data_IF_071561210708
#
_entry.id   IF_071561210708
#
_cell.length_a   1.000
_cell.length_b   1.000
_cell.length_c   1.000
_cell.angle_alpha   90.00
_cell.angle_beta   90.00
_cell.angle_gamma   90.00
#
_symmetry.space_group_name_H-M   'P 1'
#
loop_
_entity.id
_entity.type
_entity.pdbx_description
1 polymer ?
#
# COMPACT_ATOMS: atom_id res chain seq x y z
N UNK A 1 -25.63 2.19 35.35
CA UNK A 1 -24.34 1.66 35.54
C UNK A 1 -23.80 0.31 34.65
N UNK A 2 -22.62 0.92 34.16
CA UNK A 2 -21.92 0.01 33.32
C UNK A 2 -21.61 -1.41 33.34
N UNK A 3 -21.65 -2.33 33.05
CA UNK A 3 -21.66 -4.16 33.84
C UNK A 3 -20.00 -4.32 33.50
N UNK A 4 -19.52 -3.08 32.96
CA UNK A 4 -17.82 -3.41 33.45
C UNK A 4 -17.57 -2.90 34.18
N UNK A 5 -17.98 -2.05 35.08
CA UNK A 5 -17.52 -1.42 36.46
C UNK A 5 -17.70 -1.85 37.78
N UNK A 6 -18.83 -3.30 37.26
CA UNK A 6 -18.63 -4.21 38.21
C UNK A 6 -17.92 -5.48 38.46
N UNK A 7 -16.84 -5.64 37.36
CA UNK A 7 -16.26 -6.61 37.17
C UNK A 7 -15.39 -7.03 38.21
N UNK A 8 -14.30 -7.11 38.76
CA UNK A 8 -13.53 -7.33 39.45
C UNK A 8 -12.48 -6.99 38.04
N UNK A 9 -11.42 -6.36 38.85
CA UNK A 9 -10.22 -5.77 37.95
C UNK A 9 -9.42 -6.76 37.57
N UNK A 10 -9.11 -8.00 38.02
CA UNK A 10 -8.39 -9.04 37.59
C UNK A 10 -9.13 -9.85 36.17
N UNK A 11 -10.38 -9.81 36.35
CA UNK A 11 -11.43 -10.32 35.18
C UNK A 11 -11.83 -9.40 33.65
N UNK A 12 -11.46 -7.88 34.51
CA UNK A 12 -11.22 -6.90 33.26
C UNK A 12 -9.73 -7.06 32.63
N UNK A 13 -8.60 -7.43 33.08
CA UNK A 13 -7.61 -7.91 32.79
C UNK A 13 -7.43 -8.63 31.90
N UNK A 14 -7.99 -10.01 32.10
CA UNK A 14 -8.32 -11.10 31.31
C UNK A 14 -8.95 -10.95 29.92
N UNK A 15 -9.76 -10.22 30.40
CA UNK A 15 -10.92 -9.72 28.97
C UNK A 15 -9.95 -9.05 27.93
N UNK A 16 -9.19 -7.86 28.22
CA UNK A 16 -8.80 -6.87 27.79
C UNK A 16 -7.50 -7.75 26.84
N UNK A 17 -6.98 -8.31 27.77
CA UNK A 17 -5.22 -9.26 27.60
C UNK A 17 -5.68 -10.36 26.05
N UNK A 18 -6.44 -11.09 26.29
CA UNK A 18 -7.43 -12.42 25.65
C UNK A 18 -7.82 -11.91 24.47
N UNK A 19 -8.88 -10.49 24.12
CA UNK A 19 -8.96 -9.97 23.12
C UNK A 19 -7.90 -9.57 22.42
N UNK A 20 -7.21 -8.72 22.90
CA UNK A 20 -5.77 -8.28 22.54
C UNK A 20 -6.11 -7.25 21.23
N UNK A 21 -7.34 -6.30 21.29
CA UNK A 21 -8.24 -5.79 20.39
C UNK A 21 -7.73 -4.34 20.72
N UNK A 22 -7.51 -3.45 20.21
CA UNK A 22 -7.17 -2.19 20.57
C UNK A 22 -8.54 -1.34 20.39
N UNK A 23 -9.27 -1.33 19.58
CA UNK A 23 -10.42 -0.68 19.50
C UNK A 23 -11.67 -0.93 21.00
N UNK A 24 -11.20 -2.33 21.24
CA UNK A 24 -12.12 -2.89 22.81
C UNK A 24 -11.37 -1.81 23.69
N UNK A 25 -9.93 -2.08 23.97
CA UNK A 25 -9.54 -1.26 24.68
C UNK A 25 -9.82 0.11 24.84
N UNK A 26 -9.63 0.59 23.40
CA UNK A 26 -9.88 2.17 23.49
C UNK A 26 -11.61 2.60 23.66
N UNK A 27 -12.22 1.75 23.20
CA UNK A 27 -13.73 1.63 23.95
C UNK A 27 -14.16 1.07 25.42
N UNK A 28 -13.25 0.62 26.27
CA UNK A 28 -13.11 0.33 27.48
C UNK A 28 -12.61 1.41 28.39
N UNK A 29 -11.76 2.24 27.45
CA UNK A 29 -11.50 3.89 28.19
C UNK A 29 -12.43 4.92 27.96
N UNK A 30 -13.25 4.29 27.28
CA UNK A 30 -14.32 5.62 27.17
C UNK A 30 -15.61 5.01 28.21
N UNK A 31 -15.93 4.01 28.09
CA UNK A 31 -17.04 3.47 29.04
C UNK A 31 -16.70 2.99 30.52
N UNK A 32 -15.84 2.50 30.70
CA UNK A 32 -15.14 1.76 32.43
C UNK A 32 -14.43 3.33 33.14
N UNK A 33 -15.09 3.28 34.48
CA UNK A 33 -14.31 4.47 35.20
C UNK A 33 -12.82 3.72 35.69
N UNK A 34 -12.73 2.89 36.03
CA UNK A 34 -11.91 1.79 36.32
C UNK A 34 -10.65 1.64 35.45
N UNK A 35 -11.31 1.08 33.69
CA UNK A 35 -9.55 1.42 32.74
C UNK A 35 -9.74 2.43 32.74
N UNK A 36 -10.37 3.85 32.50
CA UNK A 36 -10.32 4.78 32.20
C UNK A 36 -8.92 5.90 33.41
N UNK A 37 -9.33 4.99 35.00
CA UNK A 37 -8.20 5.89 35.46
C UNK A 37 -6.79 5.60 35.22
N UNK A 38 -6.81 4.35 34.96
CA UNK A 38 -5.20 3.95 34.95
C UNK A 38 -4.44 4.71 33.80
N UNK A 39 -5.37 4.94 32.78
CA UNK A 39 -4.40 6.34 31.36
C UNK A 39 -5.06 7.54 32.34
N UNK A 40 -5.80 8.40 33.23
CA UNK A 40 -6.24 9.38 34.00
C UNK A 40 -5.06 10.66 34.29
N UNK A 41 -3.92 10.56 33.21
CA UNK A 41 -3.14 11.89 34.03
C UNK A 41 -2.85 12.57 32.57
N UNK A 42 -1.81 13.45 33.03
CA UNK A 42 -1.59 14.54 32.47
C UNK A 42 0.03 14.44 31.70
N UNK A 43 0.53 15.23 30.89
CA UNK A 43 1.61 14.82 29.97
C UNK A 43 2.90 14.72 31.34
N UNK A 44 2.59 15.09 32.39
CA UNK A 44 3.81 14.84 33.66
C UNK A 44 3.92 13.47 34.65
N UNK A 45 2.87 13.06 34.68
CA UNK A 45 1.89 11.82 35.24
C UNK A 45 2.86 10.79 35.06
N UNK A 46 3.40 10.28 35.89
CA UNK A 46 3.73 8.94 35.59
C UNK A 46 3.24 7.83 34.81
N UNK A 47 3.66 6.99 34.29
CA UNK A 47 2.38 6.04 33.70
C UNK A 47 2.33 4.68 34.81
N UNK A 48 1.06 4.63 34.74
CA UNK A 48 0.57 3.42 35.26
C UNK A 48 0.93 2.29 35.33
N UNK A 49 1.55 1.80 36.41
CA UNK A 49 2.15 0.10 36.10
C UNK A 49 1.36 -1.19 35.40
N UNK A 50 -0.14 -0.70 35.84
CA UNK A 50 -1.52 -1.91 35.23
C UNK A 50 -1.28 -1.08 33.62
N UNK A 51 -1.71 0.08 33.63
CA UNK A 51 -1.81 0.51 31.96
C UNK A 51 -0.96 0.05 31.36
N UNK A 52 0.77 0.51 31.95
CA UNK A 52 1.84 -0.10 31.14
C UNK A 52 1.79 -1.96 30.89
N UNK A 53 1.32 -2.83 31.93
CA UNK A 53 1.37 -3.81 31.89
C UNK A 53 0.31 -4.36 30.72
N UNK A 54 -1.17 -4.02 30.70
CA UNK A 54 -2.22 -4.27 29.50
C UNK A 54 -1.23 -3.41 28.08
N UNK A 55 -1.05 -2.82 27.75
CA UNK A 55 -0.53 -2.04 26.92
C UNK A 55 1.05 -3.05 26.33
N UNK A 56 1.76 -3.36 27.47
CA UNK A 56 3.25 -4.44 26.93
C UNK A 56 2.02 -5.99 26.35
N UNK A 57 1.27 -6.54 27.32
CA UNK A 57 0.73 -7.59 27.05
C UNK A 57 -0.21 -7.55 25.43
N UNK A 58 -0.88 -6.24 25.13
CA UNK A 58 -1.34 -6.34 23.91
C UNK A 58 -0.29 -6.40 22.76
N UNK A 59 0.68 -5.10 23.08
CA UNK A 59 1.62 -5.79 21.53
C UNK A 59 2.62 -6.89 22.00
N UNK A 60 2.42 -8.34 22.62
CA UNK A 60 2.40 -9.50 22.78
C UNK A 60 1.92 -10.60 22.41
N UNK A 61 0.37 -9.91 22.54
CA UNK A 61 -0.81 -11.14 22.30
C UNK A 61 -1.42 -10.49 21.01
N UNK A 62 -1.44 -9.67 20.59
CA UNK A 62 -2.05 -9.00 19.45
C UNK A 62 -1.14 -9.54 18.02
N UNK A 63 -1.52 -10.24 17.81
CA UNK A 63 -1.48 -10.88 16.39
C UNK A 63 -0.66 -10.18 15.35
N UNK A 64 -0.96 -8.96 15.41
CA UNK A 64 -0.95 -7.57 14.13
C UNK A 64 0.07 -6.88 14.51
N UNK A 65 0.76 -7.07 15.90
CA UNK A 65 1.67 -6.36 16.63
C UNK A 65 2.97 -7.12 16.45
N UNK A 66 3.07 -8.67 16.44
CA UNK A 66 4.33 -9.30 15.73
C UNK A 66 5.08 -8.90 14.09
N UNK A 67 6.28 -9.30 14.24
CA UNK A 67 7.34 -8.73 13.13
C UNK A 67 7.39 -7.69 12.56
N UNK A 68 8.08 -6.95 13.69
CA UNK A 68 8.44 -5.51 14.11
C UNK A 68 7.51 -4.56 13.87
N UNK A 69 6.03 -4.63 13.98
CA UNK A 69 5.19 -3.79 14.27
C UNK A 69 5.09 -2.92 16.14
N UNK A 70 4.92 -3.71 16.64
CA UNK A 70 5.67 -3.59 18.25
C UNK A 70 6.79 -2.68 18.09
N UNK A 71 7.59 -2.64 17.20
CA UNK A 71 8.96 -1.93 17.46
C UNK A 71 8.89 -0.75 16.60
N UNK A 72 8.01 -0.48 15.75
CA UNK A 72 7.34 0.87 15.41
C UNK A 72 6.12 1.80 16.22
N UNK A 73 5.75 1.03 16.89
CA UNK A 73 4.95 1.51 18.36
C UNK A 73 5.95 1.82 19.32
N UNK A 74 7.19 1.47 19.32
CA UNK A 74 8.01 1.41 20.59
C UNK A 74 8.71 2.91 19.89
N UNK A 75 9.10 2.76 18.74
CA UNK A 75 9.53 3.84 18.25
C UNK A 75 8.84 5.30 18.33
N UNK A 76 7.86 4.87 17.80
CA UNK A 76 6.40 6.32 18.17
C UNK A 76 6.10 6.79 19.66
N UNK A 77 6.34 5.62 20.81
CA UNK A 77 6.60 6.25 22.11
C UNK A 77 7.48 6.87 22.35
N UNK A 78 9.15 6.51 21.69
CA UNK A 78 10.00 7.50 22.53
C UNK A 78 10.08 8.84 21.68
N UNK A 79 8.90 8.91 20.46
CA UNK A 79 9.17 10.11 19.89
C UNK A 79 8.40 10.96 20.14
N UNK A 80 7.22 10.95 21.22
CA UNK A 80 6.59 11.60 21.62
C UNK A 80 6.60 12.22 23.13
N UNK A 81 8.28 10.97 24.11
CA UNK A 81 8.14 11.50 24.70
C UNK A 81 9.06 13.15 25.01
N UNK A 82 9.04 13.72 26.23
CA UNK A 82 9.46 14.63 26.38
C UNK A 82 11.17 14.45 27.10
N UNK A 83 11.24 13.63 26.73
CA UNK A 83 12.77 13.81 28.12
C UNK A 83 13.75 13.04 26.61
N UNK A 84 12.65 12.84 25.60
CA UNK A 84 13.94 12.31 24.11
C UNK A 84 15.08 13.48 24.14
N UNK A 85 16.29 12.96 24.28
CA UNK A 85 17.32 14.15 23.71
C UNK A 85 18.32 13.28 22.47
N UNK A 86 17.61 12.87 21.41
CA UNK A 86 18.46 12.94 20.50
C UNK A 86 18.42 14.10 19.33
N UNK A 87 19.51 14.56 19.07
CA UNK A 87 19.76 15.84 18.15
C UNK A 87 19.94 15.57 16.41
N UNK A 88 19.90 14.25 16.07
CA UNK A 88 19.94 14.08 14.37
C UNK A 88 19.02 12.53 14.64
N UNK A 89 18.76 12.35 13.17
CA UNK A 89 18.47 11.38 12.64
C UNK A 89 19.11 10.07 12.55
N UNK A 90 20.21 10.41 12.62
CA UNK A 90 21.38 9.07 12.63
C UNK A 90 21.40 8.69 14.00
N UNK A 91 21.10 9.50 14.68
CA UNK A 91 21.32 9.15 16.26
C UNK A 91 20.33 8.50 16.59
N UNK A 92 19.11 8.98 16.35
CA UNK A 92 17.96 8.02 16.54
C UNK A 92 18.22 6.48 15.88
N UNK A 93 18.18 6.47 14.93
CA UNK A 93 18.46 5.50 13.95
C UNK A 93 19.37 4.47 14.75
N UNK A 94 20.25 5.25 15.56
CA UNK A 94 21.24 4.10 16.40
C UNK A 94 20.92 3.70 17.82
N UNK A 95 19.88 4.44 18.23
CA UNK A 95 19.21 4.03 19.56
C UNK A 95 18.29 2.16 19.37
N UNK A 96 18.05 2.16 20.46
CA UNK A 96 17.39 0.61 20.70
C UNK A 96 16.01 0.81 20.83
N UNK A 97 15.33 2.11 20.55
CA UNK A 97 14.08 2.29 20.39
C UNK A 97 12.94 1.05 19.96
N UNK A 98 13.16 0.67 19.23
CA UNK A 98 12.42 -0.83 18.99
C UNK A 98 12.01 -1.91 20.01
N UNK A 99 12.96 -1.50 21.14
CA UNK A 99 12.59 -2.66 22.17
C UNK A 99 11.59 -2.21 23.21
N UNK A 100 11.06 -2.75 23.61
CA UNK A 100 9.89 -2.81 25.00
C UNK A 100 10.35 -2.52 25.89
N UNK A 101 11.91 -3.26 26.08
CA UNK A 101 12.58 -2.82 27.72
C UNK A 101 12.93 -1.88 28.18
N UNK A 102 13.53 -1.24 26.46
CA UNK A 102 14.08 0.66 26.61
C UNK A 102 12.90 1.30 27.05
N UNK A 103 11.94 0.84 26.08
CA UNK A 103 10.42 2.70 26.09
C UNK A 103 10.03 2.09 27.15
N UNK A 104 9.74 1.19 27.54
CA UNK A 104 8.87 1.15 29.06
C UNK A 104 9.34 1.21 30.48
N UNK A 105 10.98 1.09 30.14
CA UNK A 105 11.90 1.60 31.40
C UNK A 105 12.16 3.03 31.44
N UNK A 106 11.71 3.81 30.73
CA UNK A 106 11.78 5.20 30.53
C UNK A 106 10.24 5.67 31.48
N UNK A 107 10.13 7.28 31.81
CA UNK A 107 9.60 7.82 32.56
C UNK A 107 8.26 8.15 31.01
N UNK A 108 7.23 7.02 30.70
CA UNK A 108 6.10 7.42 30.01
C UNK A 108 5.22 7.71 30.82
N UNK A 109 4.56 8.97 30.25
CA UNK A 109 3.27 9.43 30.95
C UNK A 109 2.00 8.33 30.86
N UNK A 110 1.05 8.74 31.72
CA UNK A 110 -0.17 8.24 31.21
C UNK A 110 -0.97 8.72 29.85
N UNK A 111 -0.36 10.06 29.96
CA UNK A 111 -1.39 10.45 28.21
C UNK A 111 -0.69 10.34 27.27
N UNK A 112 0.96 10.05 27.21
CA UNK A 112 1.40 9.11 26.05
C UNK A 112 1.27 8.04 25.93
N UNK A 113 0.69 6.74 26.91
CA UNK A 113 -0.04 5.85 26.98
C UNK A 113 -1.14 5.88 26.63
N UNK A 114 -1.98 6.71 26.60
CA UNK A 114 -3.15 6.79 26.15
C UNK A 114 -3.44 7.20 24.64
N UNK A 115 -2.47 8.26 24.27
CA UNK A 115 -2.52 8.70 22.91
C UNK A 115 -1.78 7.59 21.86
N UNK A 116 -1.38 6.77 22.70
CA UNK A 116 -0.83 5.30 21.59
C UNK A 116 -1.75 4.09 21.50
N UNK A 117 -2.49 4.21 22.32
CA UNK A 117 -3.67 3.32 22.68
C UNK A 117 -4.91 4.14 21.65
N UNK A 118 -5.03 5.51 21.69
CA UNK A 118 -5.79 5.81 20.94
C UNK A 118 -5.22 5.86 19.27
N UNK A 119 -4.18 5.84 18.82
CA UNK A 119 -3.28 5.56 17.43
C UNK A 119 -3.38 4.20 17.07
N UNK A 120 -3.48 3.39 18.17
CA UNK A 120 -3.29 1.57 17.82
C UNK A 120 -5.13 1.50 17.27
N UNK A 121 -6.01 2.03 18.26
CA UNK A 121 -7.21 1.55 17.83
C UNK A 121 -7.65 2.19 16.10
N UNK A 122 -6.94 3.63 15.95
CA UNK A 122 -7.50 4.46 14.71
C UNK A 122 -6.75 3.78 13.45
N UNK A 123 -5.48 2.79 13.75
CA UNK A 123 -4.85 2.18 12.93
C UNK A 123 -5.65 0.95 12.28
N UNK A 124 -6.26 0.15 13.46
CA UNK A 124 -6.95 -1.31 13.24
C UNK A 124 -8.16 -0.64 13.02
N UNK A 125 -8.98 0.87 13.29
CA UNK A 125 -9.72 1.32 12.36
C UNK A 125 -9.76 1.35 10.91
N UNK A 126 -8.71 2.12 10.54
CA UNK A 126 -8.18 2.67 9.69
C UNK A 126 -7.90 0.65 8.35
N UNK A 127 -7.08 0.03 8.77
CA UNK A 127 -7.13 -0.94 8.18
C UNK A 127 -8.27 -1.97 7.90
N UNK A 128 -9.21 -1.67 8.69
CA UNK A 128 -10.57 -2.52 8.76
C UNK A 128 -11.61 -1.93 7.01
N UNK A 129 -11.85 -0.39 7.79
CA UNK A 129 -11.93 0.61 6.38
C UNK A 129 -11.21 -0.01 4.77
N UNK A 130 -10.02 0.37 5.00
CA UNK A 130 -9.11 0.18 3.83
C UNK A 130 -9.24 -1.15 2.85
N UNK A 131 -9.22 -2.05 3.97
CA UNK A 131 -9.74 -3.75 3.28
C UNK A 131 -11.65 -4.05 3.15
N UNK A 132 -11.70 -3.32 3.67
CA UNK A 132 -13.74 -2.90 3.27
C UNK A 132 -13.48 -2.75 1.82
N UNK A 133 -12.99 -1.85 1.98
CA UNK A 133 -12.72 -0.37 0.36
C UNK A 133 -12.17 -1.23 -0.68
N UNK A 134 -11.51 -1.91 -0.57
CA UNK A 134 -10.40 -2.80 -1.49
C UNK A 134 -11.45 -4.13 -2.12
N UNK A 135 -12.12 -4.59 -0.85
CA UNK A 135 -12.72 -6.01 -0.89
C UNK A 135 -14.36 -5.82 -1.92
N UNK A 136 -15.07 -5.06 -1.53
CA UNK A 136 -16.04 -3.76 -2.60
C UNK A 136 -15.22 -3.57 -3.70
N UNK A 137 -14.40 -3.52 -3.58
CA UNK A 137 -13.76 -2.60 -4.97
C UNK A 137 -13.59 -3.80 -5.89
N UNK A 138 -13.31 -5.25 -5.84
CA UNK A 138 -13.02 -6.47 -6.11
C UNK A 138 -13.65 -7.17 -6.55
N UNK A 139 -15.14 -7.30 -5.54
CA UNK A 139 -16.01 -7.87 -5.71
C UNK A 139 -17.02 -7.35 -7.05
N UNK A 140 -17.00 -5.65 -6.82
CA UNK A 140 -17.64 -5.30 -7.98
C UNK A 140 -17.57 -5.65 -9.59
N UNK A 141 -16.18 -6.14 -9.77
CA UNK A 141 -15.30 -6.80 -10.75
C UNK A 141 -16.09 -7.78 -11.61
N UNK A 142 -16.75 -8.45 -12.63
CA UNK A 142 -17.28 -9.04 -13.57
C UNK A 142 -16.35 -9.26 -14.41
N UNK A 143 -14.95 -10.13 -14.25
CA UNK A 143 -14.03 -10.50 -15.32
C UNK A 143 -14.55 -11.79 -16.43
N UNK A 144 -13.82 -11.51 -17.65
CA UNK A 144 -14.37 -12.35 -18.57
C UNK A 144 -12.92 -13.21 -18.99
N UNK A 145 -13.17 -14.60 -19.58
CA UNK A 145 -12.52 -15.68 -19.67
C UNK A 145 -12.80 -15.53 -21.08
N UNK A 146 -11.32 -15.70 -21.72
CA UNK A 146 -10.86 -16.25 -22.87
C UNK A 146 -10.92 -17.65 -23.47
N UNK A 147 -11.92 -18.06 -24.15
CA UNK A 147 -12.06 -19.73 -24.30
C UNK A 147 -10.78 -20.15 -25.99
N UNK A 148 -10.59 -21.30 -25.62
CA UNK A 148 -9.66 -21.95 -26.58
C UNK A 148 -10.26 -21.67 -28.38
N UNK A 149 -11.91 -20.88 -27.98
CA UNK A 149 -12.27 -21.12 -29.49
C UNK A 149 -12.30 -19.68 -29.76
N UNK A 150 -11.66 -18.92 -28.56
CA UNK A 150 -12.02 -17.13 -29.52
C UNK A 150 -13.16 -17.05 -29.02
N UNK A 151 -14.08 -17.44 -28.34
CA UNK A 151 -15.56 -16.44 -27.92
C UNK A 151 -14.63 -16.09 -26.02
N UNK A 152 -15.34 -15.42 -25.90
CA UNK A 152 -15.47 -14.57 -24.45
C UNK A 152 -16.40 -14.93 -23.35
N UNK A 153 -16.12 -15.64 -22.37
CA UNK A 153 -17.58 -15.91 -21.38
C UNK A 153 -17.45 -15.36 -19.99
N UNK A 154 -18.06 -14.81 -19.13
CA UNK A 154 -18.33 -13.94 -17.73
C UNK A 154 -17.27 -14.81 -16.91
N UNK A 155 -16.68 -14.35 -16.36
CA UNK A 155 -15.77 -15.53 -15.24
C UNK A 155 -16.54 -15.15 -13.43
N UNK A 156 -17.33 -16.28 -12.85
CA UNK A 156 -17.70 -15.73 -11.83
C UNK A 156 -16.65 -16.05 -10.62
N UNK A 157 -15.75 -14.95 -10.50
CA UNK A 157 -15.03 -15.19 -8.93
C UNK A 157 -15.06 -16.03 -8.04
N UNK A 158 -14.06 -16.70 -7.39
CA UNK A 158 -14.85 -17.40 -6.47
C UNK A 158 -15.24 -16.45 -5.39
N UNK A 159 -15.40 -16.45 -4.48
CA UNK A 159 -15.72 -15.74 -3.03
C UNK A 159 -14.08 -16.27 -2.29
N UNK A 160 -12.91 -15.81 -2.19
CA UNK A 160 -12.24 -15.65 -0.92
C UNK A 160 -12.47 -15.62 0.65
N UNK A 161 -13.36 -15.25 0.68
CA UNK A 161 -13.43 -14.91 2.43
C UNK A 161 -13.17 -13.87 2.61
N UNK A 162 -13.03 -13.43 3.90
CA UNK A 162 -12.52 -12.28 4.46
C UNK A 162 -10.98 -12.36 4.06
N UNK A 163 -10.38 -10.79 4.50
CA UNK A 163 -8.64 -10.43 4.39
C UNK A 163 -8.07 -11.87 5.26
N UNK A 164 -7.19 -12.03 4.28
CA UNK A 164 -6.03 -13.39 5.15
C UNK A 164 -5.34 -12.74 6.55
N UNK A 165 -4.80 -12.89 7.13
CA UNK A 165 -3.62 -12.36 8.03
C UNK A 165 -2.74 -11.62 7.39
N UNK A 166 -1.90 -11.79 6.64
CA UNK A 166 -1.11 -11.79 5.75
C UNK A 166 -1.24 -10.04 4.98
N UNK A 167 -2.93 -10.38 4.29
CA UNK A 167 -3.41 -9.17 3.41
C UNK A 167 -3.52 -7.95 4.67
N UNK A 168 -4.03 -8.11 5.78
CA UNK A 168 -4.04 -7.37 6.98
C UNK A 168 -3.09 -6.82 7.76
N UNK A 169 -2.01 -7.84 7.57
CA UNK A 169 -0.94 -7.46 8.45
C UNK A 169 -0.17 -6.44 7.17
N UNK A 170 -0.21 -6.36 5.79
CA UNK A 170 0.87 -5.47 4.83
C UNK A 170 -0.23 -3.74 5.27
N UNK A 171 -1.35 -3.60 5.30
CA UNK A 171 -2.17 -2.57 5.78
C UNK A 171 -1.55 -2.04 6.94
N UNK A 172 -1.66 -2.79 8.23
CA UNK A 172 -1.40 -2.54 9.71
C UNK A 172 -0.24 -1.95 9.61
N UNK A 173 0.92 -2.78 8.60
CA UNK A 173 2.27 -2.33 8.50
C UNK A 173 2.16 -0.83 8.14
N UNK A 174 1.68 -0.86 6.99
CA UNK A 174 1.91 0.30 5.77
C UNK A 174 1.40 1.53 6.61
N UNK A 175 0.55 1.56 7.53
CA UNK A 175 -0.31 2.49 8.34
C UNK A 175 0.27 2.74 9.47
N UNK A 176 1.50 1.84 10.53
CA UNK A 176 2.20 1.94 11.36
C UNK A 176 3.61 2.98 10.74
N UNK A 177 3.98 2.57 9.25
CA UNK A 177 5.25 3.34 8.86
C UNK A 177 4.71 5.05 8.75
N UNK A 178 3.70 5.11 8.54
CA UNK A 178 2.52 6.72 8.16
C UNK A 178 2.61 7.14 8.99
N UNK A 179 2.18 6.14 10.22
CA UNK A 179 2.10 7.42 11.60
C UNK A 179 3.49 7.42 12.19
N UNK A 180 4.66 6.72 11.93
CA UNK A 180 6.25 6.84 12.36
C UNK A 180 6.48 7.67 11.68
N UNK A 181 5.92 8.19 10.93
CA UNK A 181 6.57 9.21 9.74
C UNK A 181 6.14 10.29 9.94
N UNK A 182 4.86 10.65 10.60
CA UNK A 182 4.24 11.73 10.92
C UNK A 182 5.11 12.31 12.25
N UNK A 183 5.07 11.16 14.09
CA UNK A 183 5.73 11.30 14.99
C UNK A 183 7.39 11.89 14.76
N UNK A 184 7.78 11.18 13.75
CA UNK A 184 9.74 11.80 13.42
C UNK A 184 9.89 12.76 12.53
N UNK A 185 8.30 13.30 12.02
CA UNK A 185 8.63 14.49 11.59
C UNK A 185 8.21 16.06 12.71
N UNK A 186 6.86 15.47 13.34
CA UNK A 186 6.94 16.32 14.55
C UNK A 186 8.38 16.51 15.36
N UNK A 187 8.76 15.53 16.11
CA UNK A 187 9.88 15.03 17.11
C UNK A 187 11.04 15.94 16.33
N UNK A 188 10.99 15.50 14.96
CA UNK A 188 12.33 16.41 14.10
C UNK A 188 12.87 17.75 14.13
N UNK A 189 11.52 18.57 14.26
CA UNK A 189 10.92 19.92 14.08
C UNK A 189 11.11 20.04 16.25
N UNK A 190 9.92 19.33 16.71
CA UNK A 190 10.49 19.86 18.15
C UNK A 190 11.86 19.53 18.99
N UNK A 191 12.49 18.91 18.54
CA UNK A 191 14.04 18.50 18.60
C UNK A 191 14.94 19.43 18.02
N UNK A 192 14.67 20.09 17.52
CA UNK A 192 15.69 20.92 16.43
C UNK A 192 16.84 20.06 15.53
N UNK A 193 16.38 19.15 14.64
CA UNK A 193 17.31 18.03 13.68
C UNK A 193 18.06 19.30 12.99
N UNK A 194 19.10 19.41 12.41
CA UNK A 194 19.63 19.51 11.47
C UNK A 194 18.59 19.73 9.86
N UNK A 195 19.27 21.01 9.27
CA UNK A 195 17.85 21.29 8.05
C UNK A 195 17.98 20.36 7.39
N UNK A 196 19.28 19.19 6.61
CA UNK A 196 19.53 18.51 6.17
C UNK A 196 18.35 17.12 6.20
N UNK A 197 18.72 17.51 7.62
CA UNK A 197 17.67 15.69 7.91
C UNK A 197 16.23 16.15 7.97
N UNK A 198 15.39 17.30 8.25
CA UNK A 198 14.27 17.74 7.61
C UNK A 198 13.98 18.02 6.27
N UNK A 199 15.18 18.37 5.47
CA UNK A 199 14.85 18.04 4.21
C UNK A 199 14.70 16.91 3.77
N UNK A 200 15.24 15.71 4.30
CA UNK A 200 15.32 14.60 4.15
C UNK A 200 14.18 13.55 4.17
N UNK A 201 13.32 13.97 5.29
CA UNK A 201 12.32 13.69 5.73
C UNK A 201 11.60 14.03 4.77
N UNK A 202 11.13 15.26 4.59
CA UNK A 202 9.54 16.15 3.65
C UNK A 202 10.35 15.29 2.12
N UNK A 203 11.42 15.59 1.49
CA UNK A 203 11.35 15.24 0.46
C UNK A 203 11.61 13.40 -0.23
N UNK A 204 12.01 12.68 1.01
CA UNK A 204 12.17 10.91 1.15
C UNK A 204 11.72 10.52 2.26
N UNK A 205 10.51 10.28 2.31
CA UNK A 205 9.49 10.53 3.68
C UNK A 205 9.67 8.57 3.81
N UNK A 206 10.40 7.74 2.80
CA UNK A 206 10.71 6.58 2.64
C UNK A 206 12.55 6.08 3.46
N UNK A 207 13.27 7.47 2.77
CA UNK A 207 14.72 7.32 3.01
C UNK A 207 15.16 6.67 4.54
N UNK A 208 14.05 7.13 5.59
CA UNK A 208 14.47 7.05 7.04
C UNK A 208 14.46 6.06 7.66
N UNK A 209 13.93 4.57 7.05
CA UNK A 209 13.58 3.79 7.63
C UNK A 209 14.49 2.35 6.58
N UNK A 210 14.80 3.00 5.61
CA UNK A 210 14.79 2.00 4.57
C UNK A 210 14.13 1.08 4.08
N UNK A 211 13.18 1.14 3.99
CA UNK A 211 11.74 0.06 4.13
C UNK A 211 12.16 -1.02 2.72
N UNK A 212 11.83 -2.52 3.22
CA UNK A 212 12.51 -3.72 2.01
C UNK A 212 11.73 -3.13 0.84
N UNK A 213 11.88 -3.46 -0.53
CA UNK A 213 11.33 -3.51 -1.56
C UNK A 213 10.02 -3.71 -1.93
N UNK A 214 9.66 -4.82 -1.08
CA UNK A 214 8.33 -5.33 -1.22
C UNK A 214 7.26 -4.52 -0.36
N UNK A 215 7.83 -3.49 0.69
CA UNK A 215 6.85 -2.65 1.28
C UNK A 215 6.62 -1.34 0.24
N UNK A 216 7.18 -0.83 -0.38
CA UNK A 216 6.99 0.10 -1.09
C UNK A 216 5.63 0.03 -1.84
N UNK A 217 5.30 -0.62 -2.53
CA UNK A 217 3.95 -0.69 -3.66
C UNK A 217 2.89 -0.83 -2.51
N UNK A 218 2.88 -1.64 -1.53
CA UNK A 218 1.87 -1.61 0.11
C UNK A 218 1.88 0.21 0.63
N UNK A 219 2.93 0.49 0.49
CA UNK A 219 2.97 1.94 0.92
C UNK A 219 1.88 2.49 0.23
N UNK A 220 2.04 3.15 -1.05
CA UNK A 220 1.06 3.45 -2.23
C UNK A 220 0.17 3.21 -2.11
N UNK A 221 -0.51 2.20 -2.25
CA UNK A 221 -1.63 1.89 -2.40
C UNK A 221 -2.58 1.91 -1.31
N UNK A 222 -1.89 1.94 0.46
CA UNK A 222 -2.69 2.68 1.15
C UNK A 222 -3.17 3.68 1.29
N UNK A 223 -1.46 4.67 0.74
CA UNK A 223 -1.76 6.32 0.61
C UNK A 223 -2.35 6.79 -0.25
N UNK A 224 -2.84 5.79 -1.64
CA UNK A 224 -3.41 6.28 -2.54
C UNK A 224 -5.31 6.13 -1.98
N UNK A 225 -5.43 5.32 -1.43
CA UNK A 225 -6.81 4.89 -0.79
C UNK A 225 -7.12 5.96 0.55
N UNK A 226 -5.95 6.53 1.18
CA UNK A 226 -5.83 8.06 2.04
C UNK A 226 -6.33 8.58 1.59
N UNK A 227 -5.54 9.31 0.53
CA UNK A 227 -5.74 10.58 0.03
C UNK A 227 -7.46 10.22 -0.83
N UNK A 228 -7.73 9.65 -1.20
CA UNK A 228 -9.05 8.87 -2.55
C UNK A 228 -10.28 9.41 -1.33
N UNK A 229 -9.98 9.03 0.04
CA UNK A 229 -11.32 9.07 0.98
C UNK A 229 -11.36 10.13 1.86
N UNK A 230 -9.92 10.95 1.99
CA UNK A 230 -9.99 11.80 3.11
C UNK A 230 -9.85 13.40 2.57
N UNK A 231 -8.57 13.67 1.37
CA UNK A 231 -8.51 14.60 0.95
C UNK A 231 -10.03 15.63 -0.07
N UNK A 232 -10.03 16.45 0.15
CA UNK A 232 -10.60 17.30 -0.82
C UNK A 232 -10.51 17.37 -2.63
N UNK A 233 -11.26 16.61 -3.16
CA UNK A 233 -11.09 16.69 -4.54
C UNK A 233 -10.91 18.68 -5.22
N UNK A 234 -10.33 18.99 -4.80
CA UNK A 234 -10.17 20.53 -5.38
C UNK A 234 -8.98 20.37 -6.56
N UNK A 235 -8.49 19.56 -6.55
CA UNK A 235 -8.10 19.16 -7.97
C UNK A 235 -7.44 17.92 -7.46
N UNK A 236 -8.76 16.79 -7.75
CA UNK A 236 -7.88 14.82 -7.63
C UNK A 236 -6.74 14.75 -8.18
N UNK A 237 -5.93 13.61 -7.08
CA UNK A 237 -4.16 12.95 -7.85
C UNK A 237 -5.06 12.38 -9.15
N UNK A 238 -6.40 11.65 -9.33
CA UNK A 238 -6.65 10.81 -10.52
C UNK A 238 -6.90 12.08 -11.60
N UNK A 239 -6.96 13.49 -11.67
CA UNK A 239 -7.12 14.24 -12.84
C UNK A 239 -5.96 14.95 -13.64
N UNK A 240 -4.60 14.38 -12.89
CA UNK A 240 -3.64 14.11 -13.36
C UNK A 240 -3.33 12.86 -14.08
N UNK A 241 -3.24 12.74 -15.71
CA UNK A 241 -2.86 11.95 -16.43
C UNK A 241 -1.67 11.07 -15.78
N UNK A 242 -1.47 10.09 -15.37
CA UNK A 242 -0.31 9.07 -15.06
C UNK A 242 0.90 9.27 -15.58
N UNK A 243 0.27 9.52 -17.06
CA UNK A 243 1.62 10.06 -17.94
C UNK A 243 2.50 11.22 -17.66
N UNK A 244 1.83 12.51 -16.73
CA UNK A 244 2.48 13.39 -16.47
C UNK A 244 3.15 13.37 -15.24
N UNK A 245 3.11 12.42 -14.21
CA UNK A 245 3.61 11.61 -13.29
C UNK A 245 5.02 11.19 -13.47
N UNK A 246 5.75 11.49 -13.97
CA UNK A 246 7.21 11.40 -13.82
C UNK A 246 7.88 11.11 -13.12
N UNK A 247 7.91 9.39 -12.68
CA UNK A 247 9.27 9.05 -11.76
C UNK A 247 10.21 9.65 -10.67
N UNK A 248 9.66 10.92 -10.54
CA UNK A 248 10.66 11.40 -9.25
C UNK A 248 9.92 12.09 -8.17
N UNK A 249 8.86 12.71 -7.72
CA UNK A 249 8.14 13.12 -6.79
C UNK A 249 7.18 12.22 -5.80
N UNK A 250 7.71 11.54 -4.72
CA UNK A 250 6.67 10.57 -3.97
C UNK A 250 5.60 11.40 -4.11
N UNK A 251 4.44 10.30 -3.55
CA UNK A 251 3.21 11.50 -3.43
C UNK A 251 3.09 11.45 -1.54
N UNK A 252 3.16 13.08 -1.72
CA UNK A 252 2.99 13.99 -0.30
C UNK A 252 1.68 12.22 0.53
N UNK A 253 2.20 12.29 1.72
CA UNK A 253 1.53 11.28 2.57
C UNK A 253 0.51 11.55 3.34
N UNK A 254 -0.38 11.16 3.41
CA UNK A 254 -1.47 11.68 4.44
C UNK A 254 -1.14 11.35 5.61
N UNK A 255 -0.87 13.20 6.18
CA UNK A 255 -0.58 13.44 7.63
C UNK A 255 -1.15 14.11 7.98
N UNK A 256 -1.63 14.50 9.54
CA UNK A 256 -1.82 13.54 10.19
C UNK A 256 -2.37 12.05 9.66
N UNK A 257 -2.14 10.72 9.99
CA UNK A 257 -3.19 9.57 10.17
C UNK A 257 -4.57 10.32 10.13
N UNK A 258 -5.60 10.42 9.40
CA UNK A 258 -6.83 10.95 9.61
C UNK A 258 -7.73 10.01 10.55
N UNK A 259 -9.28 10.34 10.87
CA UNK A 259 -10.14 10.17 11.66
C UNK A 259 -10.69 8.99 10.74
N UNK A 260 -10.98 7.71 10.89
CA UNK A 260 -12.11 6.80 10.11
C UNK A 260 -13.59 7.72 10.52
N UNK A 261 -13.87 8.12 11.33
CA UNK A 261 -15.57 8.34 11.76
C UNK A 261 -15.67 9.85 10.58
N UNK A 262 -14.65 10.05 9.84
CA UNK A 262 -14.79 10.99 9.07
C UNK A 262 -15.27 10.72 7.26
N UNK A 263 -15.39 9.31 7.36
CA UNK A 263 -15.90 8.03 6.28
C UNK A 263 -17.23 8.24 6.72
N UNK A 264 -17.82 8.38 5.06
CA UNK A 264 -19.18 8.20 4.75
C UNK A 264 -20.00 7.39 4.86
N UNK A 265 -19.10 6.50 4.50
CA UNK A 265 -19.42 4.73 4.52
C UNK A 265 -19.37 4.05 5.91
N UNK A 266 -20.21 3.23 6.17
CA UNK A 266 -20.20 2.37 7.53
C UNK A 266 -19.11 0.46 7.05
N UNK A 267 -18.60 0.37 8.14
CA UNK A 267 -17.59 -0.23 7.96
C UNK A 267 -17.49 -1.08 8.90
N UNK A 268 -17.57 -2.41 9.32
CA UNK A 268 -17.08 -3.00 10.28
C UNK A 268 -15.69 -3.49 10.79
N UNK A 269 -15.49 -2.87 12.02
CA UNK A 269 -14.13 -3.17 13.14
C UNK A 269 -14.43 -4.51 13.47
N UNK A 270 -13.38 -5.45 12.72
CA UNK A 270 -12.98 -6.46 13.41
C UNK A 270 -11.98 -7.17 14.40
N UNK A 271 -12.11 -8.02 15.19
CA UNK A 271 -10.70 -8.07 15.64
C UNK A 271 -9.24 -8.99 15.11
N UNK A 272 -8.18 -8.77 15.37
CA UNK A 272 -7.10 -9.44 14.79
C UNK A 272 -7.20 -10.64 14.74
N UNK A 273 -7.06 -11.57 13.30
CA UNK A 273 -6.93 -12.52 12.69
C UNK A 273 -5.87 -13.40 13.75
N UNK A 274 -6.32 -14.16 13.92
CA UNK A 274 -5.37 -15.56 14.50
C UNK A 274 -3.95 -15.57 13.41
N UNK A 275 -2.93 -15.66 14.43
CA UNK A 275 -1.77 -16.28 13.84
C UNK A 275 -1.81 -16.76 12.70
N UNK A 276 -1.22 -16.83 11.59
CA UNK A 276 -1.13 -17.67 10.41
C UNK A 276 -0.40 -19.27 11.07
N UNK A 277 -0.60 -20.29 11.34
CA UNK A 277 -0.22 -21.74 11.58
C UNK A 277 0.78 -21.37 10.19
N UNK A 278 2.30 -21.52 10.52
CA UNK A 278 3.31 -21.72 9.37
C UNK A 278 3.47 -23.21 9.18
N UNK A 279 2.78 -22.96 7.80
CA UNK A 279 2.73 -24.42 6.85
C UNK A 279 4.70 -24.66 5.92
N UNK A 280 5.34 -24.21 6.80
CA UNK A 280 6.51 -24.03 6.31
C UNK A 280 6.67 -23.79 4.61
N UNK A 281 7.67 -24.81 4.18
CA UNK A 281 7.51 -25.11 2.58
C UNK A 281 6.22 -25.27 1.76
N UNK A 282 4.95 -25.67 2.65
CA UNK A 282 3.79 -26.15 2.19
C UNK A 282 2.94 -25.10 2.05
N UNK A 283 3.65 -23.39 2.31
CA UNK A 283 2.49 -22.22 2.50
C UNK A 283 2.09 -21.84 1.00
N UNK A 284 1.43 -22.37 -0.02
CA UNK A 284 1.51 -22.39 -1.47
C UNK A 284 1.25 -21.12 -2.02
N UNK A 285 -0.08 -20.61 -1.06
CA UNK A 285 -0.62 -19.59 -1.09
C UNK A 285 -0.26 -18.06 -0.50
N UNK A 286 1.06 -18.10 0.11
CA UNK A 286 1.94 -17.55 1.05
C UNK A 286 0.76 -16.56 1.86
N UNK A 287 0.30 -17.51 2.84
CA UNK A 287 -0.34 -16.94 3.75
C UNK A 287 0.39 -16.73 5.61
N UNK A 288 1.38 -17.46 5.44
CA UNK A 288 2.50 -17.70 6.64
C UNK A 288 2.70 -16.19 6.50
N UNK A 289 3.53 -16.45 8.04
CA UNK A 289 4.92 -15.58 8.38
C UNK A 289 6.31 -15.57 7.53
N UNK A 290 6.32 -16.37 7.08
CA UNK A 290 7.38 -16.34 5.73
C UNK A 290 7.33 -15.15 4.85
N UNK A 291 5.97 -14.39 4.68
CA UNK A 291 5.71 -13.69 4.10
C UNK A 291 5.79 -12.30 3.88
N UNK A 292 5.97 -11.78 5.30
CA UNK A 292 6.04 -10.48 6.02
C UNK A 292 6.94 -9.80 5.21
N UNK A 293 8.21 -10.45 4.93
CA UNK A 293 9.29 -9.68 4.06
C UNK A 293 8.72 -9.70 2.43
N UNK A 294 8.44 -10.67 2.04
CA UNK A 294 8.28 -10.99 0.51
C UNK A 294 7.18 -9.97 -0.25
N UNK A 295 6.88 -9.86 -1.56
CA UNK A 295 6.35 -9.07 -2.60
C UNK A 295 5.42 -10.07 -2.23
N UNK A 296 4.25 -9.39 -2.34
CA UNK A 296 2.96 -10.05 -2.48
C UNK A 296 2.80 -10.93 -3.71
N UNK A 297 1.75 -11.85 -4.14
CA UNK A 297 1.78 -12.73 -4.85
C UNK A 297 1.34 -11.77 -6.28
N UNK A 298 0.93 -10.61 -6.36
CA UNK A 298 0.71 -10.17 -7.68
C UNK A 298 1.85 -9.34 -8.14
N UNK A 299 2.66 -9.02 -7.32
CA UNK A 299 4.44 -8.43 -7.48
C UNK A 299 5.38 -9.27 -8.38
N UNK A 300 5.57 -10.93 -7.84
CA UNK A 300 5.89 -11.78 -8.70
C UNK A 300 4.86 -12.24 -10.03
N UNK A 301 3.74 -11.68 -10.18
CA UNK A 301 3.25 -11.73 -11.21
C UNK A 301 3.58 -11.03 -12.58
N UNK A 302 3.75 -9.67 -12.00
CA UNK A 302 4.26 -8.20 -12.75
C UNK A 302 5.46 -8.35 -12.98
N UNK A 303 6.49 -9.21 -12.50
CA UNK A 303 7.85 -9.58 -13.11
C UNK A 303 7.99 -10.44 -14.71
N UNK A 304 7.07 -11.01 -14.99
CA UNK A 304 6.93 -11.82 -15.67
C UNK A 304 5.87 -11.44 -17.05
N UNK A 305 4.84 -10.49 -16.26
CA UNK A 305 4.40 -9.82 -17.58
C UNK A 305 5.36 -8.28 -18.14
N UNK A 306 5.84 -8.64 -17.48
CA UNK A 306 7.35 -7.03 -18.19
C UNK A 306 7.80 -7.98 -19.20
N UNK A 307 8.23 -8.78 -19.20
CA UNK A 307 8.77 -9.50 -20.31
C UNK A 307 8.09 -9.42 -22.18
N UNK A 308 6.78 -8.23 -22.29
CA UNK A 308 6.41 -8.27 -22.88
C UNK A 308 7.63 -7.81 -24.14
N UNK A 309 7.73 -8.61 -25.47
CA UNK A 309 8.83 -7.61 -26.35
C UNK A 309 8.32 -6.17 -26.10
N UNK A 310 9.42 -5.26 -25.88
CA UNK A 310 9.45 -3.70 -25.75
C UNK A 310 9.61 -3.03 -26.95
N UNK A 311 9.53 -3.92 -28.37
CA UNK A 311 10.19 -3.34 -29.41
C UNK A 311 9.44 -2.40 -30.15
N UNK A 312 8.15 -2.72 -29.80
CA UNK A 312 6.89 -1.85 -30.61
C UNK A 312 6.44 -0.53 -28.79
N UNK A 313 6.11 0.54 -29.92
CA UNK A 313 5.55 1.75 -29.02
C UNK A 313 4.15 1.50 -28.44
N UNK A 314 3.14 0.57 -29.23
CA UNK A 314 2.43 -0.26 -28.18
C UNK A 314 2.26 -0.99 -26.92
N UNK A 315 3.31 -1.74 -27.10
CA UNK A 315 3.94 -2.67 -26.47
C UNK A 315 4.32 -1.86 -25.09
N UNK A 316 5.57 -0.77 -25.14
CA UNK A 316 6.13 -0.02 -24.41
C UNK A 316 4.83 0.93 -23.73
N UNK A 317 3.57 1.58 -24.22
CA UNK A 317 3.07 2.16 -23.58
C UNK A 317 2.40 1.15 -22.74
N UNK A 318 1.98 0.25 -22.81
CA UNK A 318 1.37 -1.36 -21.62
C UNK A 318 2.23 -1.09 -20.76
N UNK A 319 3.29 -1.60 -21.38
CA UNK A 319 4.50 -1.66 -20.08
C UNK A 319 4.44 -0.80 -18.53
N UNK A 320 3.95 1.09 -18.78
CA UNK A 320 4.03 2.09 -18.13
C UNK A 320 2.61 1.67 -17.62
N UNK A 321 1.53 1.29 -17.98
CA UNK A 321 0.21 0.76 -17.07
C UNK A 321 0.09 -0.31 -16.47
N UNK A 322 1.63 -1.17 -16.65
CA UNK A 322 1.45 -2.35 -15.67
C UNK A 322 2.60 -1.77 -14.66
N UNK A 323 3.47 -1.31 -15.04
CA UNK A 323 4.51 -0.70 -13.87
C UNK A 323 3.99 0.41 -12.88
N UNK A 324 3.60 -0.11 -11.81
CA UNK A 324 2.90 0.85 -10.62
C UNK A 324 2.11 1.94 -10.84
N UNK A 325 0.97 1.12 -11.49
CA UNK A 325 -0.47 1.75 -12.23
C UNK A 325 -1.31 2.60 -10.78
N UNK A 326 -1.53 3.71 -10.67
CA UNK A 326 -2.63 4.06 -9.76
C UNK A 326 -3.90 3.02 -10.02
N UNK A 327 -4.46 2.70 -10.93
CA UNK A 327 -5.35 1.00 -11.21
C UNK A 327 -5.12 0.06 -10.35
N UNK A 328 -4.06 -0.39 -10.32
CA UNK A 328 -3.86 -1.41 -9.63
C UNK A 328 -3.90 -1.36 -7.90
N UNK A 329 -3.39 -0.28 -7.61
CA UNK A 329 -3.52 0.32 -6.10
C UNK A 329 -4.75 0.59 -5.68
N UNK A 330 -5.75 1.36 -6.38
CA UNK A 330 -7.17 1.33 -5.98
C UNK A 330 -7.73 0.47 -5.66
N UNK A 331 -7.12 -1.20 -6.35
CA UNK A 331 -7.50 -2.08 -6.14
C UNK A 331 -6.91 -3.23 -5.04
N UNK A 332 -5.93 -2.55 -4.32
CA UNK A 332 -5.39 -3.23 -3.56
C UNK A 332 -4.59 -4.59 -4.02
N UNK A 333 -4.07 -4.83 -5.64
CA UNK A 333 -3.49 -5.73 -5.80
C UNK A 333 -2.43 -6.25 -5.07
N UNK A 334 -1.72 -4.94 -4.85
CA UNK A 334 -0.55 -5.05 -3.88
C UNK A 334 -0.05 -5.67 -2.41
N UNK A 335 -2.21 -5.80 -1.86
CA UNK A 335 -1.89 -6.00 -0.75
C UNK A 335 -2.34 -7.47 -0.83
N UNK A 336 -3.10 -7.78 -1.61
CA UNK A 336 -4.03 -9.41 -1.62
C UNK A 336 -2.90 -10.71 -2.37
N UNK A 337 -3.46 -11.72 -1.11
CA UNK A 337 -2.28 -13.03 -1.53
C UNK A 337 -2.49 -13.79 -2.61
N UNK A 338 -2.11 -15.04 -2.15
CA UNK A 338 -1.69 -15.69 -3.99
C UNK A 338 -3.42 -16.60 -3.85
N UNK A 339 -3.88 -16.77 -2.89
CA UNK A 339 -5.43 -17.48 -2.89
C UNK A 339 -6.49 -16.39 -3.17
N UNK A 340 -6.49 -15.27 -2.55
CA UNK A 340 -7.51 -14.57 -3.10
C UNK A 340 -7.24 -14.02 -5.00
N UNK A 341 -5.83 -13.96 -5.19
CA UNK A 341 -5.52 -13.96 -6.62
C UNK A 341 -6.22 -15.20 -7.65
N UNK A 342 -5.95 -16.29 -6.82
CA UNK A 342 -6.27 -17.27 -7.37
C UNK A 342 -7.84 -17.33 -7.97
N UNK A 343 -9.08 -16.81 -6.63
CA UNK A 343 -10.41 -16.51 -6.63
C UNK A 343 -10.60 -15.86 -8.07
N UNK A 344 -9.67 -14.43 -7.87
CA UNK A 344 -10.20 -13.66 -8.53
C UNK A 344 -9.88 -14.02 -9.64
N UNK A 345 -9.17 -14.81 -10.37
CA UNK A 345 -8.77 -15.63 -11.87
C UNK A 345 -7.81 -15.35 -11.91
N UNK A 346 -6.82 -14.35 -11.34
CA UNK A 346 -5.87 -13.61 -11.61
C UNK A 346 -4.40 -14.45 -11.84
N UNK A 347 -4.26 -15.88 -10.52
CA UNK A 347 -3.41 -16.41 -10.57
C UNK A 347 -3.57 -17.81 -11.00
N UNK A 348 -2.76 -18.75 -10.85
CA UNK A 348 -2.82 -19.91 -10.99
C UNK A 348 -2.10 -20.98 -10.06
N UNK A 349 -2.82 -22.14 -9.87
CA UNK A 349 -2.38 -22.92 -8.61
C UNK A 349 -1.20 -24.43 -9.41
N UNK A 350 -0.11 -23.33 -10.15
CA UNK A 350 1.07 -24.43 -9.93
C UNK A 350 2.25 -24.04 -9.77
N UNK A 351 3.15 -25.23 -9.60
CA UNK A 351 4.59 -25.18 -9.29
C UNK A 351 5.56 -25.62 -10.24
N UNK A 352 6.25 -25.08 -10.74
CA UNK A 352 6.63 -25.90 -11.96
C UNK A 352 8.16 -26.50 -11.58
N UNK A 353 8.20 -26.74 -10.28
CA UNK A 353 9.16 -27.53 -9.56
C UNK A 353 9.14 -28.67 -8.87
N UNK A 354 7.78 -28.76 -8.45
CA UNK A 354 7.13 -30.13 -7.83
C UNK A 354 5.99 -30.68 -8.62
N UNK A 355 5.73 -30.18 -9.89
CA UNK A 355 4.31 -31.57 -10.80
C UNK A 355 3.46 -32.23 -9.61
N UNK A 356 3.28 -31.16 -8.68
CA UNK A 356 1.75 -31.36 -8.21
C UNK A 356 0.76 -31.05 -8.88
N UNK A 357 -0.79 -31.17 -8.85
CA UNK A 357 -1.57 -31.14 -9.79
C UNK A 357 -2.96 -31.03 -8.74
N UNK A 358 -2.71 -31.37 -7.39
CA UNK A 358 -4.10 -31.13 -6.43
C UNK A 358 -3.51 -30.34 -5.38
N UNK A 359 -4.12 -28.86 -5.41
CA UNK A 359 -3.66 -28.13 -4.44
C UNK A 359 -4.85 -28.65 -3.43
N UNK A 360 -4.42 -27.89 -1.57
CA UNK A 360 -5.38 -27.90 -0.82
C UNK A 360 -5.86 -25.95 -0.54
N UNK A 361 -6.87 -25.80 -0.91
CA UNK A 361 -6.77 -24.53 -0.14
C UNK A 361 -6.71 -24.00 1.12
N UNK A 362 -7.08 -22.71 1.28
CA UNK A 362 -6.66 -22.44 2.95
C UNK A 362 -7.52 -22.94 4.20
N UNK A 363 -8.77 -23.59 3.63
CA UNK A 363 -9.83 -24.56 4.15
C UNK A 363 -9.46 -25.94 4.38
N UNK A 364 -8.40 -26.31 3.79
CA UNK A 364 -8.37 -27.49 2.91
C UNK A 364 -8.96 -28.28 1.91
N UNK A 365 -10.21 -27.74 1.80
CA UNK A 365 -10.76 -27.80 0.24
C UNK A 365 -9.79 -28.52 -0.61
N UNK A 366 -9.73 -29.36 -1.84
CA UNK A 366 -9.23 -29.58 -2.75
C UNK A 366 -9.54 -28.27 -3.58
N UNK A 367 -8.58 -27.97 -4.17
CA UNK A 367 -8.54 -26.80 -4.86
C UNK A 367 -8.99 -27.30 -6.47
N UNK A 368 -10.53 -26.97 -7.23
CA UNK A 368 -10.82 -27.76 -8.07
C UNK A 368 -9.57 -27.45 -9.30
N UNK A 369 -9.54 -28.04 -10.02
CA UNK A 369 -8.82 -28.29 -11.74
C UNK A 369 -10.33 -27.55 -12.24
N UNK A 370 -9.73 -26.03 -12.90
CA UNK A 370 -10.33 -25.49 -14.12
C UNK A 370 -10.59 -24.19 -13.32
N UNK A 371 -10.08 -23.50 -13.58
CA UNK A 371 -9.59 -22.57 -14.63
C UNK A 371 -8.04 -22.38 -15.22
N UNK A 372 -7.44 -23.81 -16.01
CA UNK A 372 -6.47 -23.58 -16.26
C UNK A 372 -6.49 -22.68 -18.00
N UNK A 373 -5.42 -21.54 -17.44
CA UNK A 373 -4.78 -21.45 -18.99
C UNK A 373 -4.34 -22.36 -19.45
N UNK A 374 -4.60 -23.11 -20.80
CA UNK A 374 -3.39 -23.96 -20.83
C UNK A 374 -2.35 -22.72 -21.36
N UNK A 375 -1.20 -23.17 -20.43
CA UNK A 375 0.03 -22.70 -20.94
C UNK A 375 0.70 -21.33 -21.86
N UNK A 376 0.06 -20.44 -21.52
CA UNK A 376 0.11 -18.68 -21.99
C UNK A 376 0.15 -18.14 -21.19
N UNK A 377 1.29 -17.50 -20.47
CA UNK A 377 0.93 -15.74 -19.90
C UNK A 377 0.37 -14.53 -20.54
N UNK A 378 0.05 -15.14 -21.66
CA UNK A 378 -1.13 -14.20 -22.56
C UNK A 378 -2.46 -14.18 -21.97
N UNK A 379 -2.85 -15.46 -21.42
CA UNK A 379 -4.38 -15.26 -20.73
C UNK A 379 -4.26 -14.87 -19.36
N UNK A 380 -3.29 -15.19 -18.46
CA UNK A 380 -3.19 -13.85 -17.60
C UNK A 380 -3.34 -12.36 -17.18
N UNK A 381 -2.19 -12.18 -18.26
CA UNK A 381 -2.43 -10.96 -18.67
C UNK A 381 -3.58 -10.22 -19.41
N UNK A 382 -4.33 -11.16 -20.66
CA UNK A 382 -5.72 -10.93 -20.71
C UNK A 382 -6.76 -10.69 -19.83
N UNK A 383 -6.63 -11.37 -18.52
CA UNK A 383 -7.79 -11.44 -17.55
C UNK A 383 -7.33 -9.83 -16.40
N UNK A 384 -6.32 -9.77 -16.16
CA UNK A 384 -5.89 -8.92 -15.89
C UNK A 384 -6.08 -7.52 -16.55
N UNK A 385 -6.09 -7.69 -17.72
CA UNK A 385 -6.32 -6.50 -19.02
C UNK A 385 -8.08 -6.21 -18.38
N UNK A 386 -8.74 -7.32 -17.82
CA UNK A 386 -10.63 -6.72 -17.38
C UNK A 386 -10.20 -6.24 -16.30
N UNK A 387 -9.57 -5.96 -15.12
CA UNK A 387 -9.72 -5.38 -13.94
C UNK A 387 -8.85 -4.00 -14.39
N UNK A 388 -8.49 -3.60 -15.57
CA UNK A 388 -7.66 -2.56 -15.94
C UNK A 388 -8.76 -1.85 -17.08
N UNK A 389 -8.94 -2.48 -17.96
CA UNK A 389 -9.53 -2.05 -19.40
C UNK A 389 -10.73 -1.01 -18.93
N UNK A 390 -11.88 -1.19 -17.79
CA UNK A 390 -12.75 -0.24 -17.64
C UNK A 390 -12.21 1.38 -17.50
N UNK A 391 -11.63 0.73 -16.34
CA UNK A 391 -10.68 2.22 -16.08
C UNK A 391 -10.10 2.89 -16.61
N UNK A 392 -9.45 1.99 -17.63
CA UNK A 392 -8.43 2.71 -18.28
C UNK A 392 -9.24 3.64 -19.41
N UNK A 393 -10.23 2.97 -20.07
CA UNK A 393 -11.50 3.81 -21.00
C UNK A 393 -11.79 4.69 -19.89
N UNK A 394 -12.31 4.75 -18.81
CA UNK A 394 -13.22 5.61 -18.18
C UNK A 394 -11.69 6.93 -18.04
N UNK A 395 -10.53 6.65 -17.49
CA UNK A 395 -9.43 7.61 -17.45
C UNK A 395 -9.22 8.02 -18.70
N UNK A 396 -8.96 7.56 -19.84
CA UNK A 396 -8.65 8.13 -20.95
C UNK A 396 -9.97 8.56 -21.89
N UNK A 397 -11.30 8.61 -21.65
CA UNK A 397 -12.34 9.58 -21.89
C UNK A 397 -12.04 10.66 -20.97
N UNK A 398 -12.18 10.69 -19.35
CA UNK A 398 -11.60 11.77 -18.29
C UNK A 398 -10.37 12.49 -19.22
N UNK A 399 -9.23 11.68 -19.34
CA UNK A 399 -7.96 12.96 -19.81
C UNK A 399 -8.07 13.36 -21.30
N UNK A 400 -9.28 13.32 -22.38
CA UNK A 400 -9.46 14.18 -23.19
C UNK A 400 -10.77 15.05 -22.82
N UNK A 401 -11.77 14.68 -22.25
CA UNK A 401 -12.36 15.56 -21.77
C UNK A 401 -11.53 16.71 -21.15
N UNK A 402 -10.74 16.64 -19.66
CA UNK A 402 -9.96 17.44 -18.97
C UNK A 402 -9.29 18.10 -20.23
N UNK A 403 -8.31 17.75 -21.03
CA UNK A 403 -7.65 18.30 -22.19
C UNK A 403 -8.54 19.26 -23.05
N UNK A 404 -9.70 18.91 -23.38
CA UNK A 404 -10.44 20.00 -24.08
C UNK A 404 -10.84 20.98 -23.15
N UNK A 405 -11.32 20.83 -21.58
CA UNK A 405 -11.50 21.63 -21.14
C UNK A 405 -10.31 22.85 -20.38
N UNK A 406 -9.17 22.53 -20.27
CA UNK A 406 -8.26 23.05 -19.97
C UNK A 406 -6.92 23.62 -21.25
N UNK A 407 -7.29 23.31 -22.49
CA UNK A 407 -6.53 23.95 -23.66
C UNK A 407 -7.22 23.88 -24.63
N UNK A 408 -8.58 23.89 -24.52
CA UNK A 408 -9.85 24.22 -25.67
C UNK A 408 -9.87 25.54 -25.67
N UNK A 409 -8.97 26.52 -25.34
CA UNK A 409 -9.20 28.27 -25.06
C UNK A 409 -8.38 28.14 -26.12
N UNK A 410 -7.21 27.22 -26.69
CA UNK A 410 -5.95 27.99 -27.31
C UNK A 410 -6.08 26.56 -28.66
N UNK A 411 -7.26 26.45 -29.41
CA UNK A 411 -7.15 25.94 -30.87
C UNK A 411 -6.29 26.76 -31.83
N UNK A 412 -5.76 27.33 -31.68
CA UNK A 412 -4.79 28.59 -33.16
C UNK A 412 -3.37 28.65 -32.75
N UNK A 413 -2.61 27.04 -31.77
CA UNK A 413 -1.33 27.18 -32.23
C UNK A 413 -0.62 25.75 -32.08
N UNK A 414 -1.79 24.61 -32.41
CA UNK A 414 -1.54 23.32 -32.56
C UNK A 414 -1.23 23.50 -34.18
N UNK A 415 -2.03 23.90 -34.95
CA UNK A 415 -2.10 23.55 -36.05
C UNK A 415 -0.32 24.35 -37.09
N UNK A 416 0.15 25.27 -36.62
CA UNK A 416 1.48 25.74 -36.92
C UNK A 416 2.63 25.04 -36.15
N UNK A 417 2.51 24.33 -35.58
CA UNK A 417 3.43 23.13 -35.15
C UNK A 417 3.30 22.02 -36.19
N UNK A 418 2.27 21.59 -36.28
CA UNK A 418 2.36 20.51 -37.27
C UNK A 418 3.00 20.96 -38.84
N UNK A 419 2.23 22.11 -39.36
CA UNK A 419 3.20 22.76 -40.15
C UNK A 419 4.67 22.71 -40.63
N UNK A 420 5.20 23.08 -39.30
CA UNK A 420 6.62 22.66 -38.77
C UNK A 420 7.20 22.02 -38.84
N UNK A 421 6.63 20.65 -38.64
CA UNK A 421 6.99 19.76 -39.01
C UNK A 421 7.55 18.80 -40.14
N UNK A 422 5.97 19.07 -40.52
CA UNK A 422 5.90 18.61 -42.37
C UNK A 422 6.83 19.33 -43.19
N UNK A 423 6.86 20.54 -43.19
CA UNK A 423 8.14 21.57 -43.85
C UNK A 423 9.35 20.86 -43.65
N UNK A 424 9.66 20.33 -42.36
CA UNK A 424 11.15 19.82 -41.95
C UNK A 424 11.57 18.55 -42.29
N UNK A 425 10.49 17.35 -42.39
CA UNK A 425 10.21 16.28 -43.15
C UNK A 425 10.45 16.50 -44.41
N UNK A 426 9.56 17.54 -45.26
CA UNK A 426 9.72 17.46 -46.81
C UNK A 426 11.62 18.12 -47.08
N UNK A 427 12.13 18.54 -46.44
CA UNK A 427 13.40 19.27 -46.54
C UNK A 427 14.59 17.99 -46.27
N UNK A 428 14.02 17.14 -45.15
CA UNK A 428 15.12 15.73 -45.39
C UNK A 428 14.90 14.82 -46.55
N UNK A 429 13.41 15.20 -46.92
CA UNK A 429 13.61 13.39 -48.21
C UNK A 429 13.89 14.09 -49.48
N UNK A 430 14.01 15.46 -49.61
CA UNK A 430 14.45 16.10 -50.62
C UNK A 430 16.00 16.31 -50.77
N UNK A 431 17.07 15.97 -48.99
CA UNK A 431 18.13 16.11 -49.11
C UNK A 431 18.62 14.58 -49.40
N UNK A 432 17.63 13.66 -49.02
CA UNK A 432 18.23 12.21 -49.00
C UNK A 432 18.12 11.68 -50.82
N UNK A 433 17.32 12.45 -51.39
CA UNK A 433 16.85 12.61 -53.04
C UNK A 433 18.39 13.23 -53.77
N UNK A 434 18.70 14.22 -53.48
CA UNK A 434 20.05 14.05 -54.59
C UNK A 434 20.80 14.05 -53.76
N UNK A 435 21.47 12.81 -53.40
CA UNK A 435 22.21 12.33 -53.00
C UNK A 435 23.91 12.05 -53.24
N UNK A 436 24.46 12.89 -54.12
CA UNK A 436 25.68 13.21 -54.49
C UNK A 436 26.85 14.34 -54.96
N UNK A 437 25.78 15.31 -54.43
CA UNK A 437 26.56 16.73 -55.14
C UNK A 437 25.97 17.53 -53.84
N UNK A 438 26.60 17.64 -52.24
CA UNK A 438 26.16 18.60 -51.57
C UNK A 438 27.79 18.47 -51.09
N UNK A 439 28.20 19.88 -50.31
CA UNK A 439 29.82 20.28 -49.89
C UNK A 439 30.21 19.33 -48.83
N UNK A 440 31.56 18.79 -48.75
CA UNK A 440 32.11 17.73 -48.08
C UNK A 440 31.54 18.78 -46.10
N UNK A 441 31.30 19.97 -46.11
CA UNK A 441 31.26 19.96 -44.75
C UNK A 441 29.96 19.92 -44.32
N UNK A 442 28.78 19.92 -44.73
CA UNK A 442 27.42 18.87 -44.16
C UNK A 442 27.32 17.38 -44.50
N UNK A 443 28.83 16.55 -45.34
CA UNK A 443 28.47 15.15 -44.43
C UNK A 443 28.71 14.48 -43.29
N UNK A 444 29.94 15.38 -42.82
CA UNK A 444 30.29 15.16 -41.43
C UNK A 444 29.72 15.21 -40.94
N UNK A 445 28.23 15.49 -40.25
CA UNK A 445 27.09 16.13 -39.53
C UNK A 445 26.28 14.68 -39.61
N UNK A 446 26.50 13.95 -40.47
CA UNK A 446 25.23 12.81 -40.31
C UNK A 446 26.02 11.62 -40.75
N UNK A 447 27.32 11.17 -40.23
CA UNK A 447 27.90 9.99 -40.04
C UNK A 447 27.12 9.06 -39.34
N UNK A 448 25.77 8.51 -40.28
CA UNK A 448 25.18 7.22 -39.71
C UNK A 448 26.19 6.01 -40.01
N UNK A 449 26.87 5.56 -38.93
CA UNK A 449 27.61 3.79 -39.64
C UNK A 449 26.98 3.10 -39.76
N UNK A 450 27.46 2.31 -40.82
CA UNK A 450 26.79 1.06 -41.22
C UNK A 450 26.37 0.06 -40.63
N UNK A 451 25.40 -0.97 -40.69
CA UNK A 451 25.03 -2.05 -40.03
C UNK A 451 25.68 -2.92 -39.61
#
# INVERSE_FOLDING_TARGET
MNPFDELPWEILSIIITEAADWVALESLLQVSLQVRRLFAGDGETPGNREAIHIVKSMLTTNTMMHHDLHGLFCKCIALRQSSLAVTSLEQFRSGDYDQLSVVFNSSISQASLREMVHVAANIQRLACACLTTFLSRIRGIKPMCHLRNGSEVQYEPREAGPPSWIEEFRVYRALWHFQFYSDMLGAAERLKFPQEDLELLRTKPLVWDNPPESLEPVLLSVNEWLWGMFCEREDSFTDIPAVKRLLRCYPAYVDPLPDPSQLQDEYSVWAPPALPIDKGPNDFWGQGSGMVNRRSGSTGFYSYCVDIDLSTPSTRRLHYCYADSPIYREMGLKIWDKWRLYCLGIWYACDYDDFRWEYLGPDGSLVPRGCFPEDSMIEADYRLSFFIKPRVRERDEFCEKWSREKYGFMETSRAEETSKVDRRIRRKRKACQIGLDLPRSVQTRYQLRPR
#
